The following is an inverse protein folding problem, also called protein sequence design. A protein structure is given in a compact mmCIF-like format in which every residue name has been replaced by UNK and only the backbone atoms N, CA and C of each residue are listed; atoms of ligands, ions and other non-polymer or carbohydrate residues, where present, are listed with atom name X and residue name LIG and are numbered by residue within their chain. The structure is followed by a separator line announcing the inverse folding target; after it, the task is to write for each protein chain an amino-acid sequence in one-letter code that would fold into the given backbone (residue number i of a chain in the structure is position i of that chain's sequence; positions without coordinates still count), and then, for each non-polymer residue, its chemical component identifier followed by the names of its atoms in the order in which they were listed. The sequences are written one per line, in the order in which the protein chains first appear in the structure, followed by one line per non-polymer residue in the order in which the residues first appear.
data_IF_306680636394
#
_entry.id   IF_306680636394
#
_cell.length_a   1.000
_cell.length_b   1.000
_cell.length_c   1.000
_cell.angle_alpha   90.00
_cell.angle_beta   90.00
_cell.angle_gamma   90.00
#
_symmetry.space_group_name_H-M   'P 1'
#
loop_
_entity.id
_entity.type
_entity.pdbx_description
1 polymer ?
#
# COMPACT_ATOMS: atom_id res chain seq x y z
N UNK A 1 31.51 -15.36 32.09
CA UNK A 1 30.80 -14.40 32.03
C UNK A 1 30.54 -14.00 30.79
N UNK A 2 29.74 -14.20 30.17
CA UNK A 2 29.31 -14.52 28.79
C UNK A 2 27.80 -13.59 28.87
N UNK A 3 27.92 -12.46 28.60
CA UNK A 3 26.71 -11.27 28.27
C UNK A 3 25.80 -11.97 26.87
N UNK A 4 24.70 -12.12 26.67
CA UNK A 4 23.99 -12.67 26.01
C UNK A 4 23.91 -11.73 24.94
N UNK A 5 23.80 -11.76 23.77
CA UNK A 5 23.41 -10.90 23.06
C UNK A 5 22.01 -10.74 23.03
N UNK A 6 21.04 -9.83 23.79
CA UNK A 6 19.93 -9.37 23.92
C UNK A 6 19.29 -9.24 22.54
N UNK A 7 18.31 -9.86 21.88
CA UNK A 7 17.28 -9.93 20.47
C UNK A 7 17.10 -8.38 20.21
N UNK A 8 17.91 -8.24 18.95
CA UNK A 8 18.21 -6.58 18.66
C UNK A 8 16.93 -6.47 17.90
N UNK A 9 16.11 -7.72 17.94
CA UNK A 9 14.43 -7.27 17.41
C UNK A 9 13.45 -7.56 18.24
N UNK A 10 13.38 -7.09 19.13
CA UNK A 10 12.48 -7.11 20.32
C UNK A 10 11.32 -6.29 20.35
N UNK A 11 11.07 -5.11 19.44
CA UNK A 11 9.65 -4.65 18.77
C UNK A 11 9.66 -5.06 17.29
N UNK A 12 8.69 -5.98 17.06
CA UNK A 12 8.71 -5.98 15.35
C UNK A 12 7.47 -4.90 15.24
N UNK A 13 7.51 -4.62 13.81
CA UNK A 13 6.69 -3.69 13.40
C UNK A 13 5.07 -3.91 12.93
N UNK A 14 4.15 -3.39 12.94
CA UNK A 14 3.14 -3.60 12.53
C UNK A 14 2.78 -3.61 11.29
N UNK A 15 2.38 -4.65 10.71
CA UNK A 15 1.71 -5.22 9.26
C UNK A 15 0.46 -4.97 8.76
N UNK A 16 -0.14 -5.02 8.01
CA UNK A 16 -1.65 -5.02 7.26
C UNK A 16 -1.89 -6.22 7.00
N UNK A 17 -2.89 -6.89 7.11
CA UNK A 17 -3.65 -8.15 6.83
C UNK A 17 -3.88 -7.82 4.98
N UNK A 18 -2.71 -8.75 4.84
CA UNK A 18 -2.66 -9.04 3.10
C UNK A 18 -1.49 -8.14 2.61
N UNK A 19 -1.09 -7.54 3.61
CA UNK A 19 0.48 -6.87 3.07
C UNK A 19 0.61 -5.36 2.86
N UNK A 20 1.55 -4.53 1.96
CA UNK A 20 0.93 -3.67 1.44
C UNK A 20 0.33 -3.19 0.27
N UNK A 21 0.06 -4.61 -0.40
CA UNK A 21 -0.73 -4.92 -1.51
C UNK A 21 -1.87 -4.62 -1.47
N UNK A 22 -2.40 -5.48 -0.13
CA UNK A 22 -3.93 -5.36 0.26
C UNK A 22 -4.26 -3.98 0.57
N UNK A 23 -3.18 -3.56 1.25
CA UNK A 23 -3.59 -1.92 1.98
C UNK A 23 -4.08 -0.97 0.69
N UNK A 24 -3.27 -1.00 -0.40
CA UNK A 24 -3.46 -0.30 -1.79
C UNK A 24 -4.79 -0.63 -2.14
N UNK A 25 -5.03 -2.02 -2.25
CA UNK A 25 -6.50 -2.30 -2.89
C UNK A 25 -7.69 -2.11 -2.00
N UNK A 26 -7.10 -2.32 -0.74
CA UNK A 26 -8.93 -1.54 -0.09
C UNK A 26 -8.73 -0.26 0.42
N UNK A 27 -7.89 0.70 -0.10
CA UNK A 27 -7.37 2.10 -0.69
C UNK A 27 -8.22 2.39 -1.24
N UNK A 28 -8.00 1.89 -2.61
CA UNK A 28 -8.79 2.02 -3.85
C UNK A 28 -10.31 1.59 -4.22
N UNK A 29 -10.77 0.38 -3.39
CA UNK A 29 -11.93 -0.06 -3.35
C UNK A 29 -12.66 1.07 -2.28
N UNK A 30 -12.25 1.25 -1.52
CA UNK A 30 -13.21 2.28 -0.45
C UNK A 30 -13.32 3.95 -0.45
N UNK A 31 -12.06 4.41 -1.41
CA UNK A 31 -12.09 5.57 -1.66
C UNK A 31 -13.50 6.13 -2.30
N UNK A 32 -13.56 7.10 -1.80
CA UNK A 32 -14.91 8.07 -2.48
C UNK A 32 -13.97 9.30 -2.83
N UNK A 33 -14.38 9.59 -3.71
CA UNK A 33 -14.23 11.13 -4.28
C UNK A 33 -15.29 12.17 -3.68
N UNK A 34 -14.85 12.76 -2.95
CA UNK A 34 -15.51 14.25 -2.92
C UNK A 34 -16.25 15.04 -4.07
N UNK A 35 -17.44 15.28 -4.24
CA UNK A 35 -18.03 16.17 -5.19
C UNK A 35 -17.37 17.19 -5.47
N UNK A 36 -16.94 18.07 -4.56
CA UNK A 36 -16.00 19.48 -4.27
C UNK A 36 -14.76 19.23 -5.41
N UNK A 37 -13.97 18.28 -5.12
CA UNK A 37 -12.86 17.63 -5.49
C UNK A 37 -13.30 17.31 -7.20
N UNK A 38 -14.54 16.46 -7.34
CA UNK A 38 -14.51 16.24 -8.56
C UNK A 38 -14.90 17.29 -9.60
N UNK A 39 -15.78 18.20 -9.40
CA UNK A 39 -16.50 19.50 -9.87
C UNK A 39 -15.37 20.39 -10.19
N UNK A 40 -14.46 20.46 -9.74
CA UNK A 40 -13.26 21.41 -9.43
C UNK A 40 -11.75 20.54 -10.32
N UNK A 41 -11.98 19.10 -10.41
CA UNK A 41 -10.94 18.71 -11.16
C UNK A 41 -9.80 18.63 -10.57
N UNK A 42 -9.61 18.53 -8.51
CA UNK A 42 -8.66 19.01 -8.19
C UNK A 42 -7.85 17.06 -8.21
N UNK A 43 -6.84 16.86 -8.66
CA UNK A 43 -5.89 15.63 -8.06
C UNK A 43 -4.43 15.87 -7.71
N UNK A 44 -4.67 14.45 -7.02
CA UNK A 44 -3.11 15.08 -6.31
C UNK A 44 -2.85 13.72 -5.01
N UNK A 45 -2.21 14.12 -4.01
CA UNK A 45 -1.94 12.68 -3.43
C UNK A 45 -1.71 13.65 -1.54
N UNK A 46 -2.58 13.33 -1.15
CA UNK A 46 -3.02 13.34 0.63
C UNK A 46 -1.62 12.65 1.21
N UNK A 47 -0.88 13.14 2.07
CA UNK A 47 -0.26 12.75 3.50
C UNK A 47 -0.90 12.77 4.49
N UNK A 48 -1.05 11.48 5.23
CA UNK A 48 -1.58 11.31 6.89
C UNK A 48 -0.60 11.01 7.51
N UNK A 49 -0.17 11.46 9.09
CA UNK A 49 0.17 10.85 9.88
C UNK A 49 -0.73 10.45 11.47
N UNK A 50 -0.51 8.70 11.27
CA UNK A 50 -1.31 8.44 12.21
C UNK A 50 -0.71 7.40 12.73
N UNK A 51 -1.45 7.24 14.19
CA UNK A 51 -0.86 6.57 15.04
C UNK A 51 -1.53 4.78 15.22
N UNK A 52 -0.56 3.96 15.30
CA UNK A 52 -1.32 2.55 15.47
C UNK A 52 -1.17 1.71 16.96
N UNK A 53 -2.07 1.66 18.01
CA UNK A 53 -2.56 1.06 18.93
C UNK A 53 -2.04 -0.02 19.18
N UNK A 54 -2.08 -0.62 20.47
CA UNK A 54 -1.15 -1.74 20.81
C UNK A 54 -2.00 -3.11 20.08
N UNK A 55 -3.67 -2.55 19.99
CA UNK A 55 -4.39 -3.73 19.41
C UNK A 55 -4.47 -3.16 17.98
N UNK A 56 -3.51 -3.05 17.14
CA UNK A 56 -3.91 -2.90 15.84
C UNK A 56 -5.01 -1.75 15.15
N UNK A 57 -5.39 -0.73 16.22
CA UNK A 57 -6.36 0.05 15.55
C UNK A 57 -5.45 1.70 15.62
N UNK A 58 -6.10 2.03 14.34
CA UNK A 58 -5.25 3.75 13.82
C UNK A 58 -6.21 4.56 15.07
N UNK A 59 -5.22 5.01 15.53
CA UNK A 59 -5.41 6.39 16.72
C UNK A 59 -4.87 7.62 16.61
N UNK A 60 -5.69 8.56 16.62
CA UNK A 60 -4.75 9.72 16.12
C UNK A 60 -4.61 10.30 14.71
N UNK A 61 -5.56 10.52 13.97
CA UNK A 61 -4.36 10.61 12.26
C UNK A 61 -5.17 12.05 12.00
N UNK A 62 -4.04 12.69 11.80
CA UNK A 62 -3.94 13.84 11.63
C UNK A 62 -3.26 13.90 9.53
N UNK A 63 -3.76 15.05 9.10
CA UNK A 63 -3.32 15.55 7.56
C UNK A 63 -2.01 16.17 7.53
N UNK A 64 -0.90 15.42 7.43
CA UNK A 64 0.61 16.27 7.49
C UNK A 64 0.29 17.40 5.83
N UNK A 65 -0.17 16.99 4.58
CA UNK A 65 -0.27 17.89 3.50
C UNK A 65 -1.65 17.20 2.58
N UNK A 66 -2.63 18.45 2.78
CA UNK A 66 -3.90 18.38 2.22
C UNK A 66 -4.19 18.76 1.05
N UNK A 67 -5.00 18.14 0.00
CA UNK A 67 -5.62 18.72 -0.88
C UNK A 67 -6.76 19.76 -1.03
N UNK A 68 -7.29 19.49 0.50
CA UNK A 68 -8.76 20.56 0.55
C UNK A 68 -9.89 19.71 0.05
N UNK A 69 -10.96 20.51 -0.74
CA UNK A 69 -12.08 20.08 -1.26
C UNK A 69 -12.62 18.67 -0.52
N UNK A 70 -12.55 18.37 0.51
CA UNK A 70 -13.10 16.89 1.20
C UNK A 70 -12.31 16.23 1.40
N UNK A 71 -11.41 16.37 0.01
CA UNK A 71 -9.96 14.92 0.31
C UNK A 71 -9.38 14.60 1.47
N UNK A 72 -9.25 15.60 2.41
CA UNK A 72 -8.43 15.33 3.43
C UNK A 72 -9.49 14.67 4.89
N UNK A 73 -10.50 15.11 4.74
CA UNK A 73 -11.64 14.07 5.48
C UNK A 73 -12.00 13.01 4.96
N UNK A 74 -11.94 12.61 3.79
CA UNK A 74 -11.97 11.09 3.24
C UNK A 74 -10.66 10.17 3.48
N UNK A 75 -10.06 10.72 3.21
CA UNK A 75 -8.48 10.19 4.11
C UNK A 75 -8.18 10.18 5.32
N UNK A 76 -9.17 11.30 6.05
CA UNK A 76 -8.98 10.56 7.66
C UNK A 76 -10.07 9.75 7.84
N UNK A 77 -10.96 9.31 7.02
CA UNK A 77 -12.16 8.28 7.04
C UNK A 77 -11.81 7.23 6.72
N UNK A 78 -10.84 7.03 5.75
CA UNK A 78 -10.04 5.83 5.46
C UNK A 78 -8.74 5.54 6.30
N UNK A 79 -8.04 6.15 6.97
CA UNK A 79 -7.41 6.05 7.88
C UNK A 79 -7.71 5.48 9.10
N UNK A 80 -8.99 6.05 9.97
CA UNK A 80 -9.79 5.24 10.98
C UNK A 80 -10.41 3.67 10.30
N UNK A 81 -10.84 3.57 9.06
CA UNK A 81 -10.90 1.99 9.21
C UNK A 81 -9.72 1.10 8.88
N UNK A 82 -8.74 1.10 8.66
CA UNK A 82 -7.59 0.70 8.49
C UNK A 82 -7.20 -0.10 9.97
N UNK A 83 -7.26 -1.87 9.93
CA UNK A 83 -6.89 -2.41 11.13
C UNK A 83 -5.60 -3.20 10.49
N UNK A 84 -4.72 -3.07 11.50
CA UNK A 84 -3.19 -3.50 11.48
C UNK A 84 -3.19 -4.84 12.27
N UNK A 85 -2.67 -5.81 12.02
CA UNK A 85 -1.67 -6.74 12.77
C UNK A 85 -0.60 -6.21 13.37
N UNK A 86 -0.64 -6.17 15.12
CA UNK A 86 0.33 -5.53 15.85
C UNK A 86 0.87 -7.02 16.64
N UNK A 87 1.75 -7.60 16.18
CA UNK A 87 2.44 -8.82 16.86
C UNK A 87 2.86 -8.49 17.86
N UNK A 88 2.05 -9.47 19.48
CA UNK A 88 2.42 -9.24 20.72
C UNK A 88 4.16 -9.18 20.97
N UNK A 89 4.65 -7.84 21.54
CA UNK A 89 6.25 -7.58 21.86
C UNK A 89 5.90 -8.14 23.67
N UNK A 90 6.62 -8.45 23.91
CA UNK A 90 6.66 -9.53 25.63
C UNK A 90 6.65 -8.80 26.67
N UNK A 91 5.00 -8.21 26.73
CA UNK A 91 4.37 -7.23 27.95
C UNK A 91 4.28 -6.30 27.45
N UNK A 92 5.35 -5.14 26.67
CA UNK A 92 5.18 -4.22 26.37
C UNK A 92 4.16 -3.74 25.19
N UNK A 93 3.65 -2.44 25.51
CA UNK A 93 2.30 -1.49 25.03
C UNK A 93 3.18 -0.62 23.86
N UNK A 94 2.94 -0.76 22.81
CA UNK A 94 3.84 0.17 21.73
C UNK A 94 2.85 0.56 20.78
N UNK A 95 3.00 2.52 20.69
CA UNK A 95 2.22 3.15 19.82
C UNK A 95 3.15 3.23 18.90
N UNK A 96 3.10 3.00 17.42
CA UNK A 96 3.70 2.97 16.21
C UNK A 96 3.34 3.85 15.54
N UNK A 97 3.93 4.96 15.54
CA UNK A 97 3.89 6.41 14.08
C UNK A 97 4.22 6.13 12.77
N UNK A 98 3.36 6.39 11.68
CA UNK A 98 3.56 5.60 10.63
C UNK A 98 2.63 7.20 9.86
N UNK A 99 3.44 7.33 8.39
CA UNK A 99 3.08 7.97 7.46
C UNK A 99 2.38 7.30 6.05
N UNK A 100 0.91 7.38 5.99
CA UNK A 100 0.48 7.25 4.52
C UNK A 100 -0.09 8.09 3.54
N UNK A 101 0.84 7.56 2.15
CA UNK A 101 0.18 8.75 0.53
C UNK A 101 -1.14 8.01 0.04
N UNK A 102 -2.20 9.04 0.34
CA UNK A 102 -3.33 8.23 -0.56
C UNK A 102 -3.57 9.25 -1.71
N UNK A 103 -3.83 8.54 -3.26
CA UNK A 103 -3.30 9.47 -4.33
C UNK A 103 -4.66 9.54 -4.54
N UNK A 104 -5.22 11.08 -4.89
CA UNK A 104 -6.58 10.97 -5.54
C UNK A 104 -6.44 11.04 -7.33
N UNK A 105 -6.90 10.23 -7.71
CA UNK A 105 -6.76 10.92 -9.30
C UNK A 105 -8.14 10.83 -10.03
N UNK A 106 -8.50 11.23 -10.70
CA UNK A 106 -9.74 11.07 -11.08
C UNK A 106 -10.34 10.41 -12.39
N UNK A 107 -11.26 9.91 -11.93
CA UNK A 107 -11.72 8.68 -12.96
C UNK A 107 -11.86 9.11 -14.60
N UNK A 108 -10.99 8.84 -14.74
CA UNK A 108 -10.79 9.09 -16.36
C UNK A 108 -11.71 8.25 -17.13
N UNK A 109 -12.79 9.14 -17.68
CA UNK A 109 -14.17 8.60 -18.06
C UNK A 109 -13.72 7.72 -19.23
N UNK A 110 -13.87 6.67 -18.63
CA UNK A 110 -13.34 5.33 -19.65
C UNK A 110 -14.59 5.34 -20.58
N UNK A 111 -15.03 5.82 -22.02
CA UNK A 111 -15.27 5.55 -22.96
C UNK A 111 -16.02 4.43 -22.43
N UNK A 112 -17.65 4.44 -22.41
CA UNK A 112 -18.52 3.47 -21.59
C UNK A 112 -18.80 2.15 -22.87
N UNK A 113 -18.09 0.95 -22.77
CA UNK A 113 -18.87 0.33 -23.73
C UNK A 113 -20.21 0.13 -24.03
N UNK A 114 -21.34 1.06 -24.56
CA UNK A 114 -22.42 1.03 -24.45
C UNK A 114 -22.76 0.44 -26.18
N UNK A 115 -22.67 -0.66 -25.80
CA UNK A 115 -23.25 -1.77 -26.85
C UNK A 115 -22.02 -2.78 -26.82
N UNK A 116 -23.04 -3.98 -26.41
CA UNK A 116 -22.33 -5.66 -26.50
C UNK A 116 -23.09 -5.70 -28.25
N UNK A 117 -22.20 -6.14 -28.90
CA UNK A 117 -22.10 -6.32 -30.88
C UNK A 117 -20.96 -7.46 -31.05
N UNK A 118 -21.84 -8.42 -31.32
CA UNK A 118 -20.80 -9.63 -31.10
C UNK A 118 -19.41 -9.90 -31.43
N UNK A 119 -18.84 -10.98 -30.32
CA UNK A 119 -17.60 -11.02 -30.45
C UNK A 119 -17.55 -12.46 -31.39
N UNK A 120 -17.15 -12.25 -32.70
CA UNK A 120 -16.60 -13.44 -33.54
C UNK A 120 -15.36 -13.47 -33.45
N UNK A 121 -14.71 -14.06 -32.77
CA UNK A 121 -13.13 -14.56 -32.18
C UNK A 121 -12.39 -15.49 -33.44
N UNK A 122 -11.55 -14.36 -34.29
CA UNK A 122 -10.92 -15.02 -35.34
C UNK A 122 -9.42 -15.40 -34.66
N UNK A 123 -9.20 -16.64 -34.13
CA UNK A 123 -7.50 -16.77 -33.70
C UNK A 123 -6.94 -17.39 -34.85
N UNK A 124 -5.54 -16.22 -34.75
CA UNK A 124 -4.95 -16.51 -35.75
C UNK A 124 -3.36 -17.07 -35.03
N UNK A 125 -2.60 -18.39 -34.77
CA UNK A 125 -1.81 -18.42 -33.56
C UNK A 125 -0.15 -18.22 -34.44
N UNK A 126 0.83 -17.71 -34.02
CA UNK A 126 2.04 -17.91 -34.68
C UNK A 126 2.89 -17.86 -33.46
N UNK A 127 4.32 -18.70 -33.97
CA UNK A 127 4.66 -19.57 -32.55
C UNK A 127 5.86 -19.15 -33.05
N UNK A 128 7.17 -19.72 -32.01
CA UNK A 128 8.31 -19.44 -31.79
C UNK A 128 9.29 -18.16 -32.12
N UNK A 129 10.26 -18.29 -32.01
CA UNK A 129 11.51 -19.09 -31.21
C UNK A 129 12.51 -18.71 -30.30
N UNK A 130 12.97 -19.06 -29.38
CA UNK A 130 14.29 -18.96 -28.22
C UNK A 130 15.86 -18.77 -28.69
N UNK A 131 16.45 -17.65 -28.47
CA UNK A 131 17.62 -17.57 -27.84
C UNK A 131 18.42 -16.87 -26.78
N UNK A 132 19.09 -17.35 -26.02
CA UNK A 132 20.53 -16.63 -24.97
C UNK A 132 21.61 -16.12 -25.86
N UNK A 133 22.49 -15.68 -25.54
CA UNK A 133 22.58 -14.50 -24.22
C UNK A 133 24.37 -14.13 -24.08
N UNK A 134 24.57 -12.55 -23.80
CA UNK A 134 25.28 -12.78 -22.90
C UNK A 134 25.51 -11.46 -22.06
N UNK A 135 26.23 -11.29 -20.66
CA UNK A 135 28.00 -10.23 -20.56
C UNK A 135 27.27 -8.66 -20.47
N UNK A 136 28.17 -7.90 -19.76
CA UNK A 136 28.21 -7.71 -18.07
C UNK A 136 28.50 -6.62 -17.61
N UNK A 137 28.81 -6.02 -16.42
CA UNK A 137 27.79 -5.54 -14.85
C UNK A 137 28.24 -3.93 -14.87
N UNK A 138 28.24 -3.08 -13.59
CA UNK A 138 27.69 -3.86 -12.05
C UNK A 138 26.79 -2.52 -11.69
N UNK A 139 25.95 -2.76 -10.48
CA UNK A 139 25.52 -2.17 -9.39
C UNK A 139 24.57 -2.57 -8.48
N UNK A 140 24.86 -3.44 -6.95
CA UNK A 140 24.16 -3.08 -6.26
C UNK A 140 22.77 -2.40 -5.87
N UNK A 141 21.77 -3.37 -5.05
CA UNK A 141 21.84 -3.40 -3.92
C UNK A 141 20.80 -4.01 -2.89
N UNK A 142 20.95 -5.01 -1.85
CA UNK A 142 19.80 -5.48 -1.17
C UNK A 142 19.55 -6.30 -0.83
N UNK A 143 19.69 -7.74 -1.07
CA UNK A 143 18.90 -8.94 -0.72
C UNK A 143 19.47 -9.90 0.25
N UNK A 144 18.78 -10.11 1.27
CA UNK A 144 19.25 -11.18 2.11
C UNK A 144 18.85 -12.12 2.28
N UNK A 145 20.32 -13.19 1.89
CA UNK A 145 19.87 -14.60 2.34
C UNK A 145 20.71 -15.47 3.40
N UNK A 146 19.74 -16.53 3.71
CA UNK A 146 20.61 -17.61 4.83
C UNK A 146 21.19 -18.90 4.21
N UNK A 147 21.87 -19.54 4.68
CA UNK A 147 22.29 -20.67 4.53
C UNK A 147 22.01 -21.38 5.59
N UNK A 148 20.93 -22.81 5.29
CA UNK A 148 21.03 -23.83 6.63
C UNK A 148 21.70 -25.06 6.23
N UNK A 149 23.06 -25.63 7.14
CA UNK A 149 24.01 -26.23 7.27
C UNK A 149 23.39 -27.62 7.93
N UNK A 150 23.78 -28.57 7.45
CA UNK A 150 23.51 -30.12 8.20
C UNK A 150 25.27 -30.42 8.21
#
# INVERSE_FOLDING_TARGET
MSKEKKDKNFIKKPIYEGGPSALKAFIGKNLRYPKAALEEKIEGTVVLKYSIDYKGKVVDAKVISGLGHGCDEEAIRLARLLKFEVPRTRGVKVLFHKDIKIHFRLPKKKASPEKAQAATILYSYTEKKKKEEEKNPPKENGGYSYTVTI
#
